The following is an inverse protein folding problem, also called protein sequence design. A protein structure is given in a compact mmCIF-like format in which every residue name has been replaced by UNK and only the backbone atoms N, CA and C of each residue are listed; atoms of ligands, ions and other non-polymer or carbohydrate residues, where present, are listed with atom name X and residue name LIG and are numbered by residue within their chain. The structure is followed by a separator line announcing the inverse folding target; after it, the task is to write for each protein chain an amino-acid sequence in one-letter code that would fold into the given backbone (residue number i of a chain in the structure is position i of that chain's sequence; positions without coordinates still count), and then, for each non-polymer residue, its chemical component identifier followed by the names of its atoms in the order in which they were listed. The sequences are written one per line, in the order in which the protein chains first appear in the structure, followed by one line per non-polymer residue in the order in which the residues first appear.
data_IF_426617515750
#
_entry.id   IF_426617515750
#
_cell.length_a   1.000
_cell.length_b   1.000
_cell.length_c   1.000
_cell.angle_alpha   90.00
_cell.angle_beta   90.00
_cell.angle_gamma   90.00
#
_symmetry.space_group_name_H-M   'P 1'
#
loop_
_entity.id
_entity.type
_entity.pdbx_description
1 polymer ?
#
# COMPACT_ATOMS: atom_id res chain seq x y z
N UNK A 1 54.66 11.83 -33.00
CA UNK A 1 53.66 12.51 -33.71
C UNK A 1 52.94 13.69 -32.76
N UNK A 2 53.29 14.85 -32.63
CA UNK A 2 53.03 15.87 -31.88
C UNK A 2 51.04 16.74 -32.27
N UNK A 3 50.05 17.10 -31.03
CA UNK A 3 50.00 18.35 -31.04
C UNK A 3 48.79 18.12 -30.37
N UNK A 4 48.54 18.32 -28.65
CA UNK A 4 48.19 19.66 -28.52
C UNK A 4 46.45 20.20 -28.65
N UNK A 5 46.36 20.82 -27.76
CA UNK A 5 45.20 21.58 -27.44
C UNK A 5 44.98 22.74 -28.25
N UNK A 6 43.93 22.98 -28.64
CA UNK A 6 43.78 24.87 -28.41
C UNK A 6 41.48 24.79 -28.89
N UNK A 7 41.40 25.45 -27.17
CA UNK A 7 39.96 25.95 -27.58
C UNK A 7 39.75 26.77 -28.75
N UNK A 8 38.68 26.99 -28.87
CA UNK A 8 37.78 27.97 -29.97
C UNK A 8 36.76 28.34 -29.56
N UNK A 9 36.89 29.26 -28.53
CA UNK A 9 35.63 30.25 -28.47
C UNK A 9 35.49 30.95 -30.03
N UNK A 10 34.04 30.84 -30.46
CA UNK A 10 33.71 31.85 -31.39
C UNK A 10 32.04 32.41 -31.00
N UNK A 11 31.76 33.42 -30.62
CA UNK A 11 30.59 34.18 -30.40
C UNK A 11 29.92 34.18 -31.83
N UNK A 12 28.65 34.19 -31.75
CA UNK A 12 28.03 34.51 -32.86
C UNK A 12 26.84 35.57 -32.17
N UNK A 13 26.91 36.62 -32.29
CA UNK A 13 26.07 37.49 -31.62
C UNK A 13 24.76 37.94 -33.00
N UNK A 14 23.39 37.59 -32.91
CA UNK A 14 22.75 37.83 -33.79
C UNK A 14 21.33 37.65 -33.23
N UNK A 15 20.70 38.61 -32.91
CA UNK A 15 19.11 38.83 -32.93
C UNK A 15 17.54 37.98 -32.65
N UNK A 16 17.28 37.99 -31.51
CA UNK A 16 15.95 38.32 -31.96
C UNK A 16 14.54 37.18 -32.05
N UNK A 17 14.14 37.22 -31.28
CA UNK A 17 11.92 36.55 -31.36
C UNK A 17 11.96 35.22 -31.71
N UNK A 18 11.65 34.30 -30.93
CA UNK A 18 10.57 33.86 -30.57
C UNK A 18 10.12 32.72 -29.91
N UNK A 19 9.50 32.49 -28.53
CA UNK A 19 9.06 31.40 -28.14
C UNK A 19 10.54 30.20 -27.33
N UNK A 20 10.24 30.39 -26.38
CA UNK A 20 11.39 29.19 -25.90
C UNK A 20 10.22 27.94 -25.56
N UNK A 21 11.09 26.78 -26.54
CA UNK A 21 10.60 25.63 -26.17
C UNK A 21 11.12 25.19 -24.46
N UNK A 22 10.49 25.10 -23.83
CA UNK A 22 11.12 24.74 -22.06
C UNK A 22 10.87 23.40 -22.42
N UNK A 23 11.86 21.85 -22.82
CA UNK A 23 11.42 20.81 -22.87
C UNK A 23 10.66 20.99 -21.57
N UNK A 24 9.33 20.52 -21.05
CA UNK A 24 8.67 19.88 -20.40
C UNK A 24 9.36 18.52 -20.24
N UNK A 25 10.33 18.30 -18.91
CA UNK A 25 10.72 17.03 -18.36
C UNK A 25 9.65 17.06 -17.82
N UNK A 26 8.74 16.55 -18.18
CA UNK A 26 7.75 15.35 -17.70
C UNK A 26 7.61 14.74 -16.52
N UNK A 27 7.15 14.61 -15.60
CA UNK A 27 7.48 13.57 -14.21
C UNK A 27 6.69 12.63 -14.92
N UNK A 28 7.76 11.98 -15.25
CA UNK A 28 7.04 10.25 -15.81
C UNK A 28 6.92 9.45 -14.29
N UNK A 29 5.41 9.86 -14.28
CA UNK A 29 4.94 8.69 -13.28
C UNK A 29 5.32 7.34 -13.59
N UNK A 30 6.79 6.72 -13.89
CA UNK A 30 7.03 5.64 -14.45
C UNK A 30 7.00 4.18 -12.70
N UNK A 31 6.69 3.25 -13.27
CA UNK A 31 6.28 2.03 -12.17
C UNK A 31 7.32 2.77 -11.23
N UNK A 32 6.44 1.49 -9.85
CA UNK A 32 7.86 1.30 -8.75
C UNK A 32 9.28 0.67 -9.31
N UNK A 33 9.92 1.53 -9.07
CA UNK A 33 11.09 0.78 -8.95
C UNK A 33 11.94 -0.49 -8.35
N UNK A 34 12.57 -1.00 -8.80
CA UNK A 34 12.87 -2.45 -8.28
C UNK A 34 13.30 -1.63 -6.77
N UNK A 35 14.06 -1.15 -6.57
CA UNK A 35 14.39 -0.40 -5.22
C UNK A 35 13.23 0.01 -4.54
N UNK A 36 11.96 0.56 -4.63
CA UNK A 36 10.53 0.92 -4.40
C UNK A 36 9.99 -0.47 -3.75
N UNK A 37 10.08 -1.19 -4.30
CA UNK A 37 9.45 -2.30 -4.24
C UNK A 37 9.76 -3.66 -3.12
N UNK A 38 11.38 -3.51 -3.19
CA UNK A 38 12.55 -3.97 -2.37
C UNK A 38 12.21 -3.09 -0.61
N UNK A 39 11.86 -1.66 -0.54
CA UNK A 39 12.10 -0.73 0.42
C UNK A 39 10.36 -1.03 0.78
N UNK A 40 9.29 -0.92 -0.39
CA UNK A 40 7.95 -1.89 0.15
C UNK A 40 8.21 -3.15 0.96
N UNK A 41 8.75 -4.14 0.56
CA UNK A 41 8.92 -5.67 1.40
C UNK A 41 9.44 -4.93 2.16
N UNK A 42 10.36 -4.25 2.85
CA UNK A 42 11.51 -4.11 4.47
C UNK A 42 10.40 -3.47 4.93
N UNK A 43 9.50 -2.42 4.55
CA UNK A 43 8.74 -2.13 5.46
C UNK A 43 7.38 -2.89 5.99
N UNK A 44 7.41 -3.85 4.77
CA UNK A 44 5.98 -4.89 5.44
C UNK A 44 6.40 -6.09 6.56
N UNK A 45 8.16 -6.19 6.36
CA UNK A 45 8.51 -6.93 7.40
C UNK A 45 8.22 -6.46 8.81
N UNK A 46 9.03 -5.27 8.80
CA UNK A 46 8.84 -3.97 9.95
C UNK A 46 7.53 -3.74 10.76
N UNK A 47 6.52 -4.05 9.91
CA UNK A 47 5.07 -3.90 10.06
C UNK A 47 4.58 -5.25 10.66
N UNK A 48 4.79 -6.05 10.01
CA UNK A 48 4.78 -7.53 10.90
C UNK A 48 4.89 -7.21 12.24
N UNK A 49 6.52 -7.13 12.76
CA UNK A 49 7.52 -6.60 13.54
C UNK A 49 6.12 -5.62 14.72
N UNK A 50 5.71 -4.41 14.14
CA UNK A 50 4.97 -3.88 14.60
C UNK A 50 3.52 -4.56 15.62
N UNK A 51 2.77 -4.98 14.66
CA UNK A 51 1.99 -5.72 15.07
C UNK A 51 2.04 -6.92 16.10
N UNK A 52 3.04 -7.74 15.97
CA UNK A 52 3.48 -8.87 16.93
C UNK A 52 4.23 -8.06 18.39
N UNK A 53 4.60 -6.94 18.34
CA UNK A 53 4.86 -6.35 19.20
C UNK A 53 3.41 -6.05 20.03
N UNK A 54 2.88 -5.38 19.62
CA UNK A 54 1.60 -4.57 19.82
C UNK A 54 0.32 -5.88 20.98
N UNK A 55 0.68 -6.56 19.91
CA UNK A 55 -0.30 -7.97 20.69
C UNK A 55 0.53 -9.37 20.28
N UNK A 56 0.92 -9.77 21.41
CA UNK A 56 1.60 -11.33 21.25
C UNK A 56 0.76 -12.35 20.75
N UNK A 57 -0.67 -12.32 20.51
CA UNK A 57 -1.65 -13.14 20.22
C UNK A 57 -1.83 -13.01 18.95
N UNK A 58 -1.23 -12.26 17.74
CA UNK A 58 -0.92 -11.84 16.40
C UNK A 58 -0.27 -13.08 15.98
N UNK A 59 0.80 -13.47 16.82
CA UNK A 59 1.61 -14.51 16.54
C UNK A 59 1.27 -15.87 15.67
N UNK A 60 -0.51 -16.46 16.48
CA UNK A 60 -1.25 -17.34 15.99
C UNK A 60 -1.54 -17.08 14.54
N UNK A 61 -2.00 -15.64 14.21
CA UNK A 61 -2.57 -15.88 12.68
C UNK A 61 -1.11 -15.58 11.60
N UNK A 62 -0.51 -14.92 12.04
CA UNK A 62 0.72 -15.39 11.18
C UNK A 62 1.56 -16.64 11.14
N UNK A 63 1.49 -17.46 12.08
CA UNK A 63 1.82 -19.08 11.77
C UNK A 63 1.08 -19.62 11.29
N UNK A 64 -0.70 -19.63 11.68
CA UNK A 64 -1.44 -20.20 11.16
C UNK A 64 -2.33 -20.36 10.05
N UNK A 65 -2.33 -18.67 9.35
CA UNK A 65 -2.62 -18.60 8.23
C UNK A 65 -2.40 -19.17 6.74
N UNK A 66 -3.02 -19.62 6.12
CA UNK A 66 -2.67 -19.76 4.48
C UNK A 66 -1.68 -18.60 3.76
N UNK A 67 -2.53 -17.88 3.88
CA UNK A 67 -1.68 -16.48 3.62
C UNK A 67 -1.85 -15.02 4.06
N UNK A 68 -1.18 -14.05 3.78
CA UNK A 68 -1.61 -12.99 4.59
C UNK A 68 -1.12 -11.59 3.44
N UNK A 69 -1.66 -10.77 3.42
CA UNK A 69 -1.41 -9.30 2.80
C UNK A 69 -0.88 -8.62 4.14
N UNK A 70 -0.14 -7.71 3.63
CA UNK A 70 0.53 -6.50 4.60
C UNK A 70 0.47 -5.43 4.24
N UNK A 71 -0.12 -4.13 4.35
CA UNK A 71 -0.23 -2.74 3.74
C UNK A 71 0.43 -1.92 5.20
N UNK A 72 1.78 -1.40 4.64
CA UNK A 72 2.60 -0.82 5.87
C UNK A 72 1.90 0.56 5.88
N UNK A 73 1.17 1.14 4.83
CA UNK A 73 0.72 2.45 5.28
C UNK A 73 -0.71 2.24 3.87
N UNK A 74 -1.43 2.67 4.39
CA UNK A 74 -2.78 2.89 3.87
C UNK A 74 -3.37 4.33 4.44
N UNK A 75 -3.36 5.08 3.00
CA UNK A 75 -3.43 6.86 3.44
C UNK A 75 -5.13 6.82 2.83
N UNK A 76 -6.36 7.66 3.57
CA UNK A 76 -7.08 7.76 3.25
C UNK A 76 -7.51 8.99 3.53
N UNK A 77 -8.75 9.91 3.01
CA UNK A 77 -8.72 10.72 2.35
C UNK A 77 -10.61 11.17 2.30
N UNK A 78 -11.09 11.92 2.70
CA UNK A 78 -12.34 12.41 2.50
C UNK A 78 -12.67 14.10 2.38
N UNK A 79 -13.40 14.60 1.74
CA UNK A 79 -14.99 15.81 1.40
C UNK A 79 -15.73 15.91 1.48
N UNK A 80 -16.79 15.16 2.02
CA UNK A 80 -18.03 14.33 1.48
C UNK A 80 -18.08 12.99 0.91
N UNK A 81 -17.03 13.17 0.07
CA UNK A 81 -16.31 11.97 -1.46
C UNK A 81 -15.30 11.61 -0.84
N UNK A 82 -14.40 10.33 -0.80
CA UNK A 82 -13.19 10.38 -0.31
C UNK A 82 -12.92 8.68 -0.97
N UNK A 83 -11.48 8.37 -0.93
CA UNK A 83 -11.30 6.87 -1.23
C UNK A 83 -10.09 6.82 0.04
N UNK A 84 -9.37 5.89 -0.04
CA UNK A 84 -8.13 4.90 0.42
C UNK A 84 -7.03 4.27 -0.57
N UNK A 85 -5.84 4.48 -0.31
CA UNK A 85 -5.17 3.90 -1.45
C UNK A 85 -3.81 3.34 -0.47
N UNK A 86 -3.06 2.83 -0.82
CA UNK A 86 -2.26 1.66 -0.33
C UNK A 86 -1.71 0.54 -0.87
N UNK A 87 -0.27 0.67 -0.73
CA UNK A 87 0.44 -0.70 -1.21
C UNK A 87 1.09 -1.53 -0.58
N UNK A 88 0.81 -2.74 -0.53
CA UNK A 88 1.24 -4.04 -0.06
C UNK A 88 1.90 -5.40 -0.57
N UNK A 89 2.46 -6.28 0.62
CA UNK A 89 3.31 -7.01 0.22
C UNK A 89 2.37 -8.65 0.87
N UNK A 90 2.09 -9.76 -0.41
CA UNK A 90 1.83 -10.71 0.11
C UNK A 90 2.64 -11.90 0.16
N UNK A 91 2.35 -12.69 1.12
CA UNK A 91 2.74 -14.22 1.86
C UNK A 91 1.93 -14.91 1.45
N UNK A 92 2.80 -16.00 0.83
CA UNK A 92 1.65 -17.69 1.41
C UNK A 92 2.73 -18.69 2.22
N UNK A 93 2.28 -18.89 3.42
CA UNK A 93 3.08 -19.63 4.51
C UNK A 93 4.00 -18.91 4.71
N UNK A 94 4.44 -17.90 5.05
CA UNK A 94 5.29 -16.81 5.20
C UNK A 94 6.03 -16.70 4.12
N UNK A 95 6.35 -17.14 2.99
CA UNK A 95 7.28 -16.91 1.63
C UNK A 95 6.46 -15.96 1.09
N UNK A 96 7.80 -14.89 0.45
CA UNK A 96 6.39 -13.53 -0.50
C UNK A 96 6.55 -14.06 -1.60
N UNK A 97 5.41 -13.67 -2.07
CA UNK A 97 4.69 -14.29 -3.77
C UNK A 97 4.83 -13.35 -4.58
N UNK A 98 4.32 -11.98 -3.91
CA UNK A 98 3.94 -10.56 -4.62
C UNK A 98 3.48 -9.48 -4.08
N UNK A 99 3.44 -8.12 -4.77
CA UNK A 99 2.65 -7.08 -4.42
C UNK A 99 1.17 -7.20 -4.35
N UNK A 100 0.47 -6.10 -3.98
CA UNK A 100 -0.83 -6.00 -3.60
C UNK A 100 -1.08 -4.30 -3.70
N UNK A 101 -2.14 -3.74 -4.59
CA UNK A 101 -2.76 -2.52 -3.95
C UNK A 101 -4.06 -2.88 -3.50
N UNK A 102 -4.61 -1.77 -2.46
CA UNK A 102 -5.56 -1.62 -2.06
C UNK A 102 -6.53 -0.12 -2.76
N UNK A 103 -7.60 -0.28 -3.16
CA UNK A 103 -8.50 1.18 -3.35
C UNK A 103 -9.68 0.88 -2.96
N UNK A 104 -9.87 2.03 -2.18
CA UNK A 104 -11.71 2.25 -1.79
C UNK A 104 -11.92 3.71 -2.16
N UNK A 105 -13.25 3.22 -2.89
CA UNK A 105 -13.91 4.51 -2.74
C UNK A 105 -15.24 4.32 -1.53
N UNK A 106 -15.59 5.86 -1.20
CA UNK A 106 -16.63 5.98 0.11
C UNK A 106 -17.38 7.41 -0.04
N UNK A 107 -18.52 7.74 0.15
CA UNK A 107 -19.37 8.48 0.34
C UNK A 107 -19.68 8.55 1.78
N UNK A 108 -20.09 9.95 2.22
CA UNK A 108 -20.00 9.55 4.03
C UNK A 108 -19.89 11.49 4.45
N UNK A 109 -19.93 11.94 5.84
CA UNK A 109 -19.82 13.02 6.26
C UNK A 109 -18.11 12.81 7.29
N UNK A 110 -17.22 12.26 6.28
CA UNK A 110 -15.87 12.30 6.33
C UNK A 110 -15.25 13.31 6.37
N UNK A 111 -14.91 14.20 6.91
CA UNK A 111 -13.93 15.36 6.63
C UNK A 111 -12.70 15.13 7.17
N UNK A 112 -11.58 14.90 6.27
CA UNK A 112 -9.92 14.66 6.77
C UNK A 112 -9.47 13.78 6.09
N UNK A 113 -8.25 13.56 6.65
CA UNK A 113 -7.03 12.43 6.50
C UNK A 113 -6.76 11.45 7.42
N UNK A 114 -7.03 10.15 6.83
CA UNK A 114 -5.85 9.33 8.06
C UNK A 114 -5.16 8.76 7.19
N UNK A 115 -3.73 8.13 8.30
CA UNK A 115 -3.02 6.76 8.03
C UNK A 115 -2.59 6.17 9.06
N UNK A 116 -3.05 4.60 7.73
CA UNK A 116 -3.38 2.80 8.84
C UNK A 116 -2.35 2.02 8.26
N UNK A 117 -2.03 1.05 8.90
CA UNK A 117 -0.92 -0.18 8.74
C UNK A 117 -2.79 -1.37 8.94
N UNK A 118 -2.35 -2.17 7.77
CA UNK A 118 -3.60 -3.30 8.09
C UNK A 118 -2.86 -4.38 7.65
N UNK A 119 -2.94 -5.84 8.27
CA UNK A 119 -2.83 -7.11 7.83
C UNK A 119 -3.89 -7.70 7.62
N UNK A 120 -4.07 -8.52 6.54
CA UNK A 120 -5.39 -9.69 6.36
C UNK A 120 -4.79 -10.59 6.36
N UNK A 121 -5.08 -11.78 7.10
CA UNK A 121 -5.12 -13.12 6.94
C UNK A 121 -5.86 -13.66 6.51
N UNK A 122 -5.72 -15.04 5.73
CA UNK A 122 -6.74 -15.79 4.96
C UNK A 122 -6.45 -16.87 5.79
N UNK A 123 -7.34 -17.60 6.51
CA UNK A 123 -7.42 -18.99 6.86
C UNK A 123 -7.14 -20.09 5.84
N UNK A 124 -8.13 -19.96 4.69
CA UNK A 124 -8.00 -20.80 4.08
C UNK A 124 -7.15 -20.90 2.71
N UNK A 125 -7.06 -21.66 1.71
CA UNK A 125 -6.99 -21.31 0.44
C UNK A 125 -7.55 -20.92 -0.67
N UNK A 126 -9.15 -21.32 -0.16
CA UNK A 126 -9.99 -20.32 -1.28
C UNK A 126 -10.40 -18.87 -0.53
N UNK A 127 -10.01 -18.13 0.50
CA UNK A 127 -10.01 -17.01 0.44
C UNK A 127 -8.97 -16.53 -0.28
N UNK A 128 -7.57 -17.61 0.12
CA UNK A 128 -6.71 -16.66 -0.25
C UNK A 128 -6.59 -16.34 -2.25
N UNK A 129 -7.29 -17.40 -2.60
CA UNK A 129 -7.36 -17.35 -4.17
C UNK A 129 -8.51 -16.34 -4.36
N UNK A 130 -9.12 -16.49 -3.56
CA UNK A 130 -10.32 -14.85 -3.62
C UNK A 130 -9.93 -13.72 -3.77
N UNK A 131 -9.12 -13.24 -3.15
CA UNK A 131 -8.05 -12.75 -2.98
C UNK A 131 -7.14 -12.04 -4.29
N UNK A 132 -6.68 -12.87 -4.20
CA UNK A 132 -5.36 -13.13 -5.44
C UNK A 132 -6.10 -12.73 -7.00
N UNK A 133 -7.77 -13.19 -7.33
CA UNK A 133 -8.48 -13.20 -8.36
C UNK A 133 -9.14 -11.72 -8.59
N UNK A 134 -8.77 -10.88 -7.24
CA UNK A 134 -9.50 -9.72 -7.50
C UNK A 134 -10.63 -9.42 -7.09
N UNK A 135 -11.44 -10.24 -6.81
CA UNK A 135 -13.05 -10.33 -6.13
C UNK A 135 -13.38 -10.34 -4.88
N UNK A 136 -12.01 -9.64 -4.24
CA UNK A 136 -12.42 -9.65 -2.41
C UNK A 136 -12.72 -8.24 -2.75
N UNK A 137 -13.05 -7.52 -3.12
CA UNK A 137 -13.90 -6.12 -3.29
C UNK A 137 -15.16 -5.88 -2.29
N UNK A 138 -15.33 -6.98 -1.54
CA UNK A 138 -16.61 -6.90 -0.97
C UNK A 138 -16.90 -7.70 0.39
N UNK A 139 -15.77 -8.01 1.15
CA UNK A 139 -16.24 -8.41 2.27
C UNK A 139 -16.40 -7.04 3.36
N UNK A 140 -17.71 -6.10 3.34
CA UNK A 140 -18.00 -5.35 4.17
C UNK A 140 -18.08 -6.23 5.36
N UNK A 141 -18.06 -7.28 5.75
CA UNK A 141 -18.47 -7.76 7.50
C UNK A 141 -16.99 -8.02 7.50
N UNK A 142 -15.68 -8.23 7.25
CA UNK A 142 -14.95 -8.04 7.82
C UNK A 142 -14.26 -6.85 8.84
N UNK A 143 -14.99 -7.02 9.74
CA UNK A 143 -14.76 -6.11 10.93
C UNK A 143 -13.35 -5.69 11.38
N UNK A 144 -12.69 -4.77 10.98
CA UNK A 144 -11.63 -4.71 11.26
C UNK A 144 -11.32 -4.03 12.54
N UNK A 145 -10.53 -4.86 13.16
CA UNK A 145 -10.05 -4.85 14.52
C UNK A 145 -9.20 -3.71 14.94
N UNK A 146 -8.86 -2.63 15.72
CA UNK A 146 -7.74 -1.87 16.51
C UNK A 146 -6.56 -2.98 16.50
N UNK A 147 -5.29 -2.95 16.82
CA UNK A 147 -4.63 -3.96 16.93
C UNK A 147 -4.24 -2.97 18.23
N UNK A 148 -4.75 -2.88 19.46
CA UNK A 148 -4.65 -2.61 20.73
C UNK A 148 -4.06 -4.20 21.58
N UNK A 149 -3.43 -4.27 22.59
CA UNK A 149 -3.16 -5.55 23.24
C UNK A 149 -4.09 -6.31 23.56
N UNK A 150 -4.15 -6.86 23.40
CA UNK A 150 -5.46 -8.45 23.41
C UNK A 150 -6.46 -8.45 22.45
N UNK A 151 -6.38 -7.21 21.67
CA UNK A 151 -7.68 -7.23 20.77
C UNK A 151 -7.54 -8.90 19.85
N UNK A 152 -6.89 -9.23 19.45
CA UNK A 152 -6.55 -10.24 18.64
C UNK A 152 -6.82 -11.80 19.68
N UNK A 153 -7.42 -11.95 20.54
CA UNK A 153 -7.80 -12.74 21.12
C UNK A 153 -9.08 -12.35 21.20
N UNK A 154 -10.13 -11.38 20.73
CA UNK A 154 -11.21 -11.50 20.44
C UNK A 154 -11.99 -11.47 19.04
N UNK A 155 -10.78 -11.52 17.93
CA UNK A 155 -10.78 -11.92 16.46
C UNK A 155 -10.78 -13.32 16.36
N UNK A 156 -11.75 -13.63 15.69
CA UNK A 156 -12.51 -14.90 14.61
C UNK A 156 -12.13 -14.57 13.39
N UNK A 157 -11.64 -15.39 12.35
CA UNK A 157 -11.91 -15.26 11.40
C UNK A 157 -13.10 -15.28 10.55
N UNK A 158 -13.94 -14.11 9.76
CA UNK A 158 -15.22 -14.54 9.22
C UNK A 158 -15.22 -14.55 8.25
N UNK A 159 -15.86 -15.68 7.42
CA UNK A 159 -16.08 -15.91 5.85
C UNK A 159 -14.15 -16.06 5.45
N UNK A 160 -13.38 -17.43 6.29
CA UNK A 160 -11.95 -17.48 6.46
C UNK A 160 -10.84 -15.93 6.24
N UNK A 161 -11.43 -14.50 6.63
CA UNK A 161 -10.58 -13.43 6.44
C UNK A 161 -10.67 -12.93 7.68
N UNK A 162 -9.41 -12.63 8.35
CA UNK A 162 -8.89 -11.23 9.71
C UNK A 162 -8.91 -10.13 9.27
N UNK A 163 -8.81 -9.49 9.81
CA UNK A 163 -8.45 -7.73 9.18
C UNK A 163 -7.70 -6.76 10.77
N UNK A 164 -7.13 -6.88 10.47
CA UNK A 164 -6.32 -5.89 11.61
C UNK A 164 -5.19 -4.62 11.33
N UNK A 165 -6.03 -3.67 12.08
CA UNK A 165 -5.74 -2.34 11.54
C UNK A 165 -4.78 -1.59 12.46
N UNK A 166 -3.99 -0.97 12.46
CA UNK A 166 -3.37 0.25 13.19
C UNK A 166 -2.78 1.62 12.92
N UNK A 167 -3.66 2.06 13.85
CA UNK A 167 -3.69 3.88 12.85
C UNK A 167 -2.16 4.34 13.82
N UNK A 168 -1.88 5.21 12.05
CA UNK A 168 -0.84 5.46 12.82
C UNK A 168 -0.87 7.56 12.93
N UNK A 169 -1.93 7.91 12.17
CA UNK A 169 -2.32 9.12 12.15
C UNK A 169 -3.76 9.38 11.58
N UNK A 170 -4.44 10.76 12.08
CA UNK A 170 -5.77 11.41 11.79
C UNK A 170 -6.65 10.92 12.89
N UNK A 171 -7.84 11.83 13.31
CA UNK A 171 -8.76 11.82 13.86
C UNK A 171 -9.61 10.26 13.28
N UNK A 172 -10.35 9.65 14.19
CA UNK A 172 -10.85 7.92 13.63
C UNK A 172 -12.05 9.05 14.20
N UNK A 173 -13.24 9.82 12.85
CA UNK A 173 -14.57 9.99 13.14
C UNK A 173 -15.10 9.72 11.65
N UNK A 174 -15.41 8.33 11.22
CA UNK A 174 -16.26 8.04 10.36
C UNK A 174 -17.60 7.74 10.51
N UNK A 175 -18.43 7.33 9.45
CA UNK A 175 -20.01 7.10 9.23
C UNK A 175 -19.65 7.58 7.48
N UNK A 176 -19.45 6.46 7.02
CA UNK A 176 -19.12 6.27 5.20
C UNK A 176 -19.63 4.52 4.55
N UNK A 177 -19.78 4.53 3.81
CA UNK A 177 -20.41 3.47 3.10
C UNK A 177 -19.14 3.30 1.61
N UNK A 178 -18.48 2.19 1.46
CA UNK A 178 -17.86 2.20 0.46
C UNK A 178 -17.35 1.10 0.05
N UNK A 179 -17.02 0.73 -1.07
CA UNK A 179 -16.39 -0.47 -1.71
C UNK A 179 -14.94 -0.49 -2.05
N UNK A 180 -14.24 -1.74 -1.61
CA UNK A 180 -12.86 -1.42 -1.56
C UNK A 180 -12.71 -2.42 -2.69
N UNK A 181 -11.51 -2.37 -3.42
CA UNK A 181 -11.07 -3.21 -4.26
C UNK A 181 -9.21 -3.92 -3.99
N UNK A 182 -9.13 -4.42 -4.64
CA UNK A 182 -7.48 -5.56 -4.33
C UNK A 182 -7.02 -5.99 -5.32
N UNK A 183 -6.23 -5.35 -5.94
CA UNK A 183 -5.11 -6.03 -7.03
C UNK A 183 -3.85 -6.67 -6.74
N UNK A 184 -3.59 -7.63 -6.94
CA UNK A 184 -2.44 -8.83 -6.48
C UNK A 184 -1.60 -8.87 -7.96
N UNK A 185 -0.26 -8.23 -7.60
CA UNK A 185 0.71 -8.92 -8.72
C UNK A 185 1.78 -9.55 -8.10
N UNK A 186 1.58 -10.83 -8.80
CA UNK A 186 2.93 -11.80 -8.76
C UNK A 186 4.79 -11.53 -9.19
N UNK A 187 5.18 -11.42 -7.68
CA UNK A 187 6.89 -11.61 -8.23
C UNK A 187 6.88 -12.59 -8.89
N UNK A 188 7.85 -12.21 -10.15
CA UNK A 188 8.31 -13.07 -10.86
C UNK A 188 10.01 -13.64 -10.73
#
# INVERSE_FOLDING_TARGET
MIVKASQIAALVLGAACSAGVLPLTGCSTTPSSQADRDALRDRAEATIGEFKRRDAGMERFFSSAHGYAVFPEIGKGAVGVGGAYGRGVVFERGAFIGYCDVSQGSVGLQLGGQAFRQVIFFQSQAAFDQFKGGQFAFSANASAVAADAGASAAVDYRDGVAVFTMTTAGLMYEASIGGQRFTFDRAE
#
